data_IF_808092827476
#
_entry.id   IF_808092827476
#
_cell.length_a   1.000
_cell.length_b   1.000
_cell.length_c   1.000
_cell.angle_alpha   90.00
_cell.angle_beta   90.00
_cell.angle_gamma   90.00
#
_symmetry.space_group_name_H-M   'P 1'
#
loop_
_entity.id
_entity.type
_entity.pdbx_description
1 polymer ?
#
# COMPACT_ATOMS: atom_id res chain seq x y z
N UNK A 1 8.96 2.87 2.68
CA UNK A 1 9.68 3.23 2.15
C UNK A 1 9.77 3.39 0.17
N UNK A 2 8.57 3.35 -0.06
CA UNK A 2 7.88 3.87 -0.95
C UNK A 2 8.07 5.45 -1.39
N UNK A 3 7.43 5.63 -0.04
CA UNK A 3 7.17 7.29 0.39
C UNK A 3 8.56 8.38 1.08
N UNK A 4 9.57 7.85 0.95
CA UNK A 4 10.78 7.95 1.44
C UNK A 4 11.75 8.15 0.18
N UNK A 5 11.37 7.25 -0.79
CA UNK A 5 12.18 7.01 -1.98
C UNK A 5 11.40 8.16 -2.88
N UNK A 6 10.06 8.52 -2.82
CA UNK A 6 9.48 9.54 -3.61
C UNK A 6 10.10 10.47 -3.45
N UNK A 7 9.88 11.05 -1.90
CA UNK A 7 9.95 12.48 -2.00
C UNK A 7 11.85 13.08 -1.51
N UNK A 8 12.65 12.06 -1.75
CA UNK A 8 14.16 12.06 -2.42
C UNK A 8 14.21 12.32 -3.73
N UNK A 9 13.99 10.96 -4.37
CA UNK A 9 13.54 11.41 -5.85
C UNK A 9 13.51 12.58 -6.63
N UNK A 10 11.99 13.34 -6.05
CA UNK A 10 11.59 14.82 -6.17
C UNK A 10 12.69 15.40 -5.47
N UNK A 11 13.19 15.32 -4.46
CA UNK A 11 14.44 16.34 -3.90
C UNK A 11 15.50 16.34 -4.78
N UNK A 12 16.14 15.18 -5.50
CA UNK A 12 17.09 14.84 -6.58
C UNK A 12 16.44 15.80 -7.91
N UNK A 13 15.46 15.06 -8.25
CA UNK A 13 15.01 16.08 -9.35
C UNK A 13 15.41 17.53 -9.35
N UNK A 14 15.25 18.15 -8.46
CA UNK A 14 14.82 19.80 -7.50
C UNK A 14 16.35 19.99 -7.68
N UNK A 15 17.43 18.80 -7.32
CA UNK A 15 18.58 19.30 -7.29
C UNK A 15 19.94 19.81 -8.54
N UNK A 16 19.10 19.11 -9.71
CA UNK A 16 19.16 19.84 -11.06
C UNK A 16 19.18 20.94 -11.20
N UNK A 17 20.10 21.82 -10.62
CA UNK A 17 19.91 23.28 -11.42
C UNK A 17 19.74 22.84 -12.71
N UNK A 18 18.88 23.99 -13.25
CA UNK A 18 19.29 24.84 -14.72
C UNK A 18 20.60 25.83 -14.98
N UNK A 19 21.45 25.37 -15.45
CA UNK A 19 22.07 26.37 -15.89
C UNK A 19 21.58 27.23 -16.48
N UNK A 20 21.30 27.99 -16.01
CA UNK A 20 20.43 29.68 -16.87
C UNK A 20 21.60 29.81 -17.98
N UNK A 21 21.14 29.23 -19.51
CA UNK A 21 21.69 30.26 -20.43
C UNK A 21 20.57 31.22 -20.24
N UNK A 22 21.45 32.88 -20.46
CA UNK A 22 20.97 33.84 -20.31
C UNK A 22 20.51 34.09 -22.35
N UNK A 23 19.70 33.94 -22.67
CA UNK A 23 19.35 34.62 -24.03
C UNK A 23 18.35 36.04 -24.09
N UNK A 24 19.29 36.86 -24.58
CA UNK A 24 18.33 38.25 -24.86
C UNK A 24 16.90 38.33 -25.67
N UNK A 25 15.84 39.03 -24.44
CA UNK A 25 14.78 39.41 -25.30
C UNK A 25 14.64 39.77 -27.09
N UNK A 26 13.66 39.41 -27.08
CA UNK A 26 12.74 40.53 -28.73
C UNK A 26 11.52 39.65 -28.53
N UNK A 27 10.53 41.10 -28.62
CA UNK A 27 9.62 40.82 -28.39
C UNK A 27 8.39 40.68 -29.56
N UNK A 28 7.33 39.72 -29.38
CA UNK A 28 6.35 39.03 -30.40
C UNK A 28 5.08 39.55 -30.19
N UNK A 29 4.87 40.61 -31.20
CA UNK A 29 3.01 40.96 -30.82
C UNK A 29 2.32 39.88 -30.70
N UNK A 30 1.32 40.25 -29.99
CA UNK A 30 0.08 39.20 -29.90
C UNK A 30 -1.25 39.61 -31.11
N UNK A 31 -1.66 38.45 -31.61
CA UNK A 31 -2.91 39.05 -32.86
C UNK A 31 -4.12 38.78 -31.96
N UNK A 32 -4.69 39.68 -32.48
CA UNK A 32 -6.56 40.00 -31.62
C UNK A 32 -7.47 38.70 -31.52
N UNK A 33 -8.26 38.76 -30.71
CA UNK A 33 -9.34 37.65 -29.76
C UNK A 33 -10.33 37.90 -31.15
N UNK A 34 -10.30 36.66 -31.10
CA UNK A 34 -12.29 36.43 -31.83
C UNK A 34 -13.57 36.13 -30.89
N UNK A 35 -14.49 36.42 -31.26
CA UNK A 35 -15.39 36.33 -30.46
C UNK A 35 -16.38 35.21 -30.24
N UNK A 36 -16.90 34.83 -28.90
CA UNK A 36 -17.95 33.56 -28.50
C UNK A 36 -19.22 34.27 -29.28
N UNK A 37 -19.64 33.17 -29.88
CA UNK A 37 -21.03 32.97 -30.12
C UNK A 37 -21.82 31.73 -28.84
N UNK A 38 -22.78 32.06 -28.40
CA UNK A 38 -23.30 30.95 -27.45
C UNK A 38 -24.37 30.26 -28.41
N UNK A 39 -24.23 29.31 -28.25
CA UNK A 39 -25.50 28.35 -28.79
C UNK A 39 -26.02 26.86 -27.31
N UNK A 40 -27.25 27.43 -27.29
CA UNK A 40 -27.66 25.88 -26.31
C UNK A 40 -28.90 25.79 -26.71
N UNK A 41 -29.01 24.37 -26.68
CA UNK A 41 -30.26 23.88 -26.37
C UNK A 41 -30.43 23.15 -25.54
N UNK A 42 -31.93 24.08 -25.04
CA UNK A 42 -32.98 23.77 -24.07
C UNK A 42 -33.72 22.31 -24.36
N UNK A 43 -33.84 21.20 -23.09
CA UNK A 43 -34.20 20.25 -23.39
C UNK A 43 -35.52 20.53 -22.64
N UNK A 44 -36.68 20.56 -22.73
CA UNK A 44 -37.73 21.03 -21.98
C UNK A 44 -37.81 19.87 -20.87
N UNK A 45 -37.72 19.98 -19.96
CA UNK A 45 -38.40 19.40 -18.73
C UNK A 45 -39.87 19.25 -18.61
N UNK A 46 -40.71 17.85 -19.05
CA UNK A 46 -41.67 17.57 -18.72
C UNK A 46 -42.20 16.74 -17.32
N UNK A 47 -42.68 17.37 -17.14
CA UNK A 47 -43.05 16.26 -15.63
C UNK A 47 -44.38 16.13 -15.95
N UNK A 48 -44.78 14.86 -15.82
CA UNK A 48 -46.01 14.34 -15.58
C UNK A 48 -46.62 13.25 -14.55
N UNK A 49 -47.14 12.74 -13.90
CA UNK A 49 -47.59 12.58 -12.73
C UNK A 49 -48.00 10.98 -13.50
N UNK A 50 -47.94 9.57 -12.42
CA UNK A 50 -48.93 8.78 -12.90
C UNK A 50 -48.51 7.41 -11.60
N UNK A 51 -49.42 7.86 -10.01
CA UNK A 51 -49.59 6.48 -9.89
C UNK A 51 -49.45 4.85 -10.14
N UNK A 52 -47.99 3.95 -10.03
CA UNK A 52 -48.71 2.74 -10.54
C UNK A 52 -48.00 1.49 -9.71
N UNK A 53 -48.63 0.91 -8.86
CA UNK A 53 -47.99 0.31 -7.92
C UNK A 53 -47.21 -0.78 -9.27
N UNK A 54 -45.87 -2.09 -9.37
CA UNK A 54 -45.24 -2.65 -9.60
C UNK A 54 -44.97 -3.55 -9.12
N UNK A 55 -45.22 -4.83 -8.80
CA UNK A 55 -45.11 -6.35 -7.82
C UNK A 55 -44.00 -6.85 -8.31
N UNK A 56 -43.50 -7.44 -7.17
CA UNK A 56 -41.67 -7.97 -7.29
C UNK A 56 -41.74 -9.00 -7.68
N UNK A 57 -40.64 -9.13 -8.88
CA UNK A 57 -40.30 -10.54 -9.92
C UNK A 57 -39.39 -10.22 -9.82
N UNK A 58 -39.06 -11.63 -8.61
CA UNK A 58 -37.92 -12.36 -8.17
C UNK A 58 -38.09 -13.28 -9.80
N UNK A 59 -37.10 -12.55 -11.02
CA UNK A 59 -36.56 -13.27 -11.82
C UNK A 59 -34.99 -14.33 -11.34
N UNK A 60 -35.61 -15.43 -11.00
CA UNK A 60 -34.24 -16.25 -10.36
C UNK A 60 -32.91 -16.72 -11.20
N UNK A 61 -32.31 -16.04 -11.35
CA UNK A 61 -31.42 -16.31 -12.37
C UNK A 61 -30.42 -17.54 -11.96
N UNK A 62 -30.64 -18.89 -13.09
CA UNK A 62 -30.20 -19.95 -12.71
C UNK A 62 -28.39 -20.32 -12.66
N UNK A 63 -28.00 -19.46 -13.44
CA UNK A 63 -26.32 -19.15 -13.52
C UNK A 63 -25.89 -19.34 -11.74
N UNK A 64 -26.66 -18.70 -10.57
CA UNK A 64 -26.09 -18.30 -9.20
C UNK A 64 -25.91 -19.34 -8.16
N UNK A 65 -27.20 -20.38 -9.06
CA UNK A 65 -27.57 -21.73 -7.92
C UNK A 65 -26.34 -22.93 -8.55
N UNK A 66 -25.69 -22.22 -9.78
CA UNK A 66 -24.98 -23.59 -10.40
C UNK A 66 -23.22 -23.37 -10.04
N UNK A 67 -22.75 -21.85 -10.01
CA UNK A 67 -21.61 -21.57 -9.33
C UNK A 67 -21.67 -21.37 -7.78
N UNK A 68 -22.65 -21.54 -7.05
CA UNK A 68 -22.92 -21.60 -5.42
C UNK A 68 -22.50 -23.07 -5.28
N UNK A 69 -22.75 -24.37 -6.19
CA UNK A 69 -22.76 -25.40 -5.88
C UNK A 69 -21.43 -25.90 -6.25
N UNK A 70 -20.70 -25.17 -6.97
CA UNK A 70 -18.97 -25.28 -7.29
C UNK A 70 -18.01 -25.00 -6.66
N UNK A 71 -18.69 -24.04 -5.51
CA UNK A 71 -17.62 -23.10 -4.58
C UNK A 71 -18.18 -23.69 -2.74
N UNK A 72 -19.09 -24.50 -3.20
CA UNK A 72 -19.26 -25.37 -1.34
C UNK A 72 -18.53 -26.29 -1.69
N UNK A 73 -17.88 -27.18 -2.54
CA UNK A 73 -16.70 -27.85 -3.08
C UNK A 73 -15.48 -27.80 -2.07
N UNK A 74 -15.49 -26.27 -1.91
CA UNK A 74 -13.83 -26.42 -1.50
C UNK A 74 -13.85 -26.02 -0.16
N UNK A 75 -13.31 -27.20 0.49
CA UNK A 75 -12.91 -27.30 1.81
C UNK A 75 -12.40 -26.64 2.54
N UNK A 76 -11.40 -25.68 2.03
CA UNK A 76 -10.17 -24.98 2.24
C UNK A 76 -10.30 -23.57 2.30
N UNK A 77 -10.73 -23.06 3.22
CA UNK A 77 -10.79 -21.33 3.69
C UNK A 77 -9.87 -20.59 2.70
N UNK A 78 -8.65 -21.21 2.23
CA UNK A 78 -7.89 -20.20 1.81
C UNK A 78 -7.80 -20.85 0.02
N UNK A 79 -8.93 -21.47 -0.46
CA UNK A 79 -9.15 -21.98 -1.84
C UNK A 79 -10.33 -20.85 -2.13
N UNK A 80 -11.29 -20.68 -1.33
CA UNK A 80 -12.92 -19.95 -1.69
C UNK A 80 -12.04 -18.26 -2.03
N UNK A 81 -13.03 -17.73 -2.43
CA UNK A 81 -12.90 -16.41 -3.48
C UNK A 81 -13.87 -15.75 -2.35
N UNK A 82 -13.32 -13.60 -2.42
CA UNK A 82 -14.53 -13.30 -2.06
C UNK A 82 -15.73 -12.97 -3.27
N UNK A 83 -16.92 -12.60 -2.42
CA UNK A 83 -18.07 -11.67 -3.32
C UNK A 83 -17.53 -10.53 -3.45
N UNK A 84 -17.42 -10.14 -4.73
CA UNK A 84 -16.68 -9.23 -5.11
C UNK A 84 -18.52 -8.08 -5.86
N UNK A 85 -18.60 -6.83 -4.95
CA UNK A 85 -19.65 -6.38 -5.46
C UNK A 85 -19.36 -5.17 -6.49
N UNK A 86 -18.10 -4.99 -7.11
CA UNK A 86 -17.86 -4.19 -8.09
C UNK A 86 -17.25 -4.63 -9.36
N UNK A 87 -17.09 -3.83 -10.45
CA UNK A 87 -16.74 -4.22 -11.30
C UNK A 87 -14.85 -4.05 -11.95
N UNK A 88 -14.62 -4.53 -13.25
CA UNK A 88 -13.02 -4.22 -13.32
C UNK A 88 -12.76 -2.65 -13.39
N UNK A 89 -13.77 -1.51 -13.64
CA UNK A 89 -13.41 -0.11 -13.71
C UNK A 89 -12.99 0.45 -12.61
N UNK A 90 -14.35 -0.02 -11.65
CA UNK A 90 -13.74 0.41 -9.95
C UNK A 90 -12.97 -0.09 -9.82
N UNK A 91 -12.31 -1.37 -9.78
CA UNK A 91 -10.88 -2.22 -9.21
C UNK A 91 -9.84 -1.17 -10.15
N UNK A 92 -9.97 -0.84 -11.01
CA UNK A 92 -8.56 0.14 -12.18
C UNK A 92 -8.50 1.02 -11.52
N UNK A 93 -9.84 2.10 -11.59
CA UNK A 93 -9.80 3.38 -11.65
C UNK A 93 -9.48 3.43 -9.66
N UNK A 94 -10.27 2.64 -8.91
CA UNK A 94 -9.68 2.76 -7.08
C UNK A 94 -8.26 2.79 -7.18
N UNK A 95 -7.94 1.52 -7.86
CA UNK A 95 -6.42 0.99 -7.73
C UNK A 95 -5.34 2.63 -8.22
N UNK A 96 -5.46 2.72 -9.14
CA UNK A 96 -5.12 4.14 -9.59
C UNK A 96 -5.09 5.22 -8.88
N UNK A 97 -6.45 5.30 -8.45
CA UNK A 97 -6.69 6.76 -7.64
C UNK A 97 -5.84 6.42 -6.29
N UNK A 98 -5.82 5.14 -5.69
CA UNK A 98 -5.04 5.11 -4.43
C UNK A 98 -3.47 5.67 -4.79
N UNK A 99 -3.09 4.66 -5.59
CA UNK A 99 -1.50 4.77 -6.23
C UNK A 99 -1.34 6.65 -6.15
N UNK A 100 -1.68 7.30 -7.32
CA UNK A 100 -1.82 8.88 -7.52
C UNK A 100 -2.19 9.42 -6.30
N UNK A 101 -2.98 9.04 -5.46
CA UNK A 101 -3.15 9.62 -4.05
C UNK A 101 -1.81 10.15 -3.43
N UNK A 102 -1.14 8.67 -3.21
CA UNK A 102 0.01 8.04 -2.36
C UNK A 102 0.71 9.27 -3.45
N UNK A 103 1.28 9.09 -4.62
CA UNK A 103 2.68 9.99 -5.04
C UNK A 103 1.84 11.71 -5.16
N UNK A 104 0.89 11.77 -5.21
CA UNK A 104 0.82 12.98 -5.31
C UNK A 104 0.47 13.69 -3.61
N UNK A 105 0.20 13.12 -2.89
CA UNK A 105 0.45 13.53 -1.36
C UNK A 105 2.21 14.11 -1.26
N UNK A 106 3.22 12.39 -1.42
CA UNK A 106 4.50 13.07 -1.35
C UNK A 106 4.85 14.22 -2.12
N UNK A 107 4.20 14.52 -3.50
CA UNK A 107 5.18 15.42 -4.44
C UNK A 107 4.63 16.36 -3.55
N UNK A 108 2.86 17.43 -3.56
CA UNK A 108 2.46 18.29 -2.48
C UNK A 108 3.31 18.68 -1.55
N UNK A 109 4.03 17.70 -0.92
CA UNK A 109 4.41 17.48 0.58
C UNK A 109 5.83 18.32 0.43
N UNK A 110 6.90 17.73 -0.31
CA UNK A 110 7.63 18.08 -1.14
C UNK A 110 8.10 19.42 -2.13
N UNK A 111 6.76 19.78 -2.61
CA UNK A 111 6.63 20.94 -3.11
C UNK A 111 6.75 22.09 -1.86
N UNK A 112 5.96 21.79 -0.97
CA UNK A 112 5.65 22.80 -0.15
C UNK A 112 6.55 23.09 1.08
N UNK A 113 7.03 22.22 1.45
CA UNK A 113 8.62 22.47 2.08
C UNK A 113 9.33 23.57 2.10
N UNK A 114 9.78 24.33 0.69
CA UNK A 114 10.76 25.77 0.56
C UNK A 114 9.36 26.66 0.59
N UNK A 115 8.53 27.04 1.11
CA UNK A 115 7.55 27.69 1.65
C UNK A 115 6.91 27.93 2.63
N UNK A 116 7.49 26.53 3.35
CA UNK A 116 7.52 26.84 5.16
C UNK A 116 8.07 27.61 5.71
N UNK A 117 9.37 28.07 5.57
CA UNK A 117 10.85 28.43 5.98
C UNK A 117 11.52 27.97 7.04
N UNK A 118 11.01 26.14 6.48
CA UNK A 118 11.25 25.32 7.21
C UNK A 118 13.45 24.74 6.48
N UNK A 119 13.90 24.93 7.36
CA UNK A 119 15.43 24.44 6.90
C UNK A 119 16.15 23.19 7.76
N UNK A 120 15.20 22.10 6.57
CA UNK A 120 15.17 20.50 6.72
C UNK A 120 16.78 20.13 7.59
N UNK A 121 18.11 21.04 6.92
CA UNK A 121 19.02 20.40 7.53
C UNK A 121 19.43 20.58 8.62
N UNK A 122 19.06 21.86 9.61
CA UNK A 122 19.10 22.38 10.59
C UNK A 122 18.43 21.68 11.97
N UNK A 123 17.44 20.98 11.20
CA UNK A 123 16.35 20.36 12.19
C UNK A 123 17.39 19.18 12.80
N UNK A 124 16.87 18.61 14.50
CA UNK A 124 16.97 17.60 15.15
C UNK A 124 16.68 16.17 14.38
N UNK A 125 17.08 15.01 14.61
CA UNK A 125 16.72 13.67 14.69
C UNK A 125 15.33 13.57 14.80
N UNK A 126 14.33 14.12 16.24
CA UNK A 126 13.66 14.10 16.48
C UNK A 126 12.40 14.63 15.67
N UNK A 127 13.17 15.84 15.43
CA UNK A 127 11.70 16.95 14.66
C UNK A 127 11.77 16.20 13.04
N UNK A 128 13.07 15.71 12.42
CA UNK A 128 12.99 14.99 11.19
C UNK A 128 11.74 13.68 11.40
N UNK A 129 11.61 13.43 12.62
CA UNK A 129 10.82 11.90 13.13
C UNK A 129 9.37 11.74 13.26
N UNK A 130 9.15 13.17 13.71
CA UNK A 130 7.93 13.54 14.13
C UNK A 130 7.30 13.78 12.92
N UNK A 131 8.10 15.06 12.05
CA UNK A 131 7.96 15.35 10.17
C UNK A 131 7.17 13.90 9.50
N UNK A 132 8.09 13.24 9.41
CA UNK A 132 8.00 12.08 8.64
C UNK A 132 6.57 11.52 9.02
N UNK A 133 6.77 11.00 10.55
CA UNK A 133 5.42 10.57 10.67
C UNK A 133 3.75 11.47 10.65
N UNK A 134 3.93 12.09 10.87
CA UNK A 134 3.16 13.54 10.56
C UNK A 134 2.54 13.05 8.73
N UNK A 135 3.56 13.20 8.26
CA UNK A 135 3.27 13.08 6.65
C UNK A 135 3.03 11.43 6.73
N UNK A 136 3.32 10.55 6.93
CA UNK A 136 2.84 8.96 7.16
C UNK A 136 1.22 9.26 7.28
N UNK A 137 0.83 9.55 8.42
CA UNK A 137 -0.57 9.88 8.75
C UNK A 137 -1.33 10.54 8.05
N UNK A 138 -0.60 11.47 7.12
CA UNK A 138 -1.59 12.58 6.11
C UNK A 138 -1.99 11.38 4.72
N UNK A 139 -0.78 10.48 4.19
CA UNK A 139 -1.06 9.88 3.12
C UNK A 139 -1.17 8.68 3.39
N UNK A 140 -1.69 7.75 4.92
CA UNK A 140 -2.15 7.22 4.91
C UNK A 140 -3.73 7.58 5.05
N UNK A 141 -4.21 8.51 5.50
CA UNK A 141 -6.07 9.27 5.78
C UNK A 141 -6.63 9.56 4.29
N UNK A 142 -5.39 10.31 3.43
CA UNK A 142 -5.48 10.67 2.09
C UNK A 142 -6.11 9.40 1.36
N UNK A 143 -5.23 7.90 1.31
CA UNK A 143 -5.15 6.87 0.53
C UNK A 143 -6.45 6.03 1.13
N UNK A 144 -6.64 6.06 2.13
CA UNK A 144 -7.68 5.38 2.87
C UNK A 144 -9.33 6.06 2.11
N UNK A 145 -9.00 7.55 2.73
CA UNK A 145 -10.38 8.07 2.70
C UNK A 145 -11.09 8.04 0.66
N UNK A 146 -9.71 8.01 -0.21
CA UNK A 146 -10.13 7.81 -1.49
C UNK A 146 -10.43 6.23 -1.87
N UNK A 147 -10.03 5.60 -1.23
CA UNK A 147 -10.26 3.61 -1.46
C UNK A 147 -11.25 3.85 -1.00
N UNK A 148 -11.91 4.66 0.54
CA UNK A 148 -13.77 4.68 0.93
C UNK A 148 -14.15 4.82 -0.01
N UNK A 149 -14.53 6.34 -0.11
CA UNK A 149 -15.09 7.42 -1.02
C UNK A 149 -15.49 6.52 -2.05
N UNK A 150 -14.46 6.15 -3.03
CA UNK A 150 -14.66 4.95 -4.15
C UNK A 150 -15.50 4.31 -4.20
N UNK A 151 -15.32 3.42 -2.92
CA UNK A 151 -16.09 1.74 -2.96
C UNK A 151 -17.91 2.19 -2.22
N UNK A 152 -17.45 3.40 -1.26
CA UNK A 152 -18.82 3.42 -0.59
C UNK A 152 -20.13 2.88 -0.92
N UNK A 153 -20.37 3.31 -2.19
CA UNK A 153 -21.77 3.13 -2.90
C UNK A 153 -22.30 2.14 -3.40
N UNK A 154 -20.74 0.50 -3.28
CA UNK A 154 -21.26 -0.51 -2.87
C UNK A 154 -21.91 -1.32 -1.63
N UNK A 155 -22.03 -0.41 -0.83
CA UNK A 155 -22.23 -0.86 0.65
C UNK A 155 -23.98 -1.32 0.89
N UNK A 156 -24.65 -2.51 1.37
CA UNK A 156 -23.58 -3.14 2.42
C UNK A 156 -22.72 -4.14 1.75
N UNK A 157 -21.52 -3.85 1.74
CA UNK A 157 -20.42 -5.35 1.73
C UNK A 157 -20.20 -6.59 2.30
N UNK A 158 -19.75 -7.41 1.87
CA UNK A 158 -19.86 -9.07 2.39
C UNK A 158 -19.10 -8.68 3.40
N UNK A 159 -19.43 -9.52 4.91
CA UNK A 159 -19.11 -9.40 6.06
C UNK A 159 -18.22 -9.76 6.04
N UNK A 160 -16.71 -10.77 5.28
CA UNK A 160 -15.76 -10.65 5.47
C UNK A 160 -14.73 -9.98 4.27
N UNK A 161 -15.07 -9.01 3.83
CA UNK A 161 -14.12 -7.84 3.34
C UNK A 161 -14.04 -6.74 4.30
N UNK A 162 -12.53 -6.74 4.08
CA UNK A 162 -12.06 -5.27 5.90
C UNK A 162 -12.90 -6.31 7.13
N UNK A 163 -12.93 -7.28 7.38
CA UNK A 163 -13.12 -7.83 8.81
C UNK A 163 -11.89 -7.70 9.50
N UNK A 164 -12.25 -7.13 10.88
CA UNK A 164 -11.65 -6.99 11.98
C UNK A 164 -12.26 -8.10 12.99
N UNK A 165 -11.91 -8.90 13.31
CA UNK A 165 -12.51 -10.20 14.51
C UNK A 165 -10.72 -10.17 15.46
N UNK A 166 -11.49 -9.89 16.67
CA UNK A 166 -10.52 -10.09 17.70
C UNK A 166 -10.58 -11.34 18.73
N UNK A 167 -11.63 -11.89 18.24
CA UNK A 167 -12.22 -13.28 18.90
C UNK A 167 -11.23 -14.67 18.43
N UNK A 168 -11.13 -15.60 19.65
CA UNK A 168 -10.99 -16.86 19.18
C UNK A 168 -9.12 -16.41 18.43
N UNK A 169 -8.31 -15.95 18.81
CA UNK A 169 -6.82 -15.39 18.24
C UNK A 169 -5.83 -16.43 18.29
N UNK A 170 -6.18 -17.63 18.57
CA UNK A 170 -5.55 -19.19 18.43
C UNK A 170 -6.14 -20.29 17.75
N UNK A 171 -7.47 -19.98 17.65
CA UNK A 171 -8.37 -21.11 17.16
C UNK A 171 -7.33 -21.74 15.68
N UNK A 172 -7.06 -22.88 15.37
CA UNK A 172 -6.43 -23.61 14.86
C UNK A 172 -6.68 -23.12 13.23
N UNK A 173 -8.21 -23.28 12.82
CA UNK A 173 -8.66 -22.62 11.58
C UNK A 173 -9.13 -21.16 11.28
N UNK A 174 -9.06 -20.15 12.04
CA UNK A 174 -8.95 -18.88 11.51
C UNK A 174 -8.61 -18.46 12.84
N UNK A 175 -7.76 -18.71 13.57
CA UNK A 175 -7.30 -17.63 14.81
C UNK A 175 -6.30 -17.02 14.24
N UNK A 176 -6.71 -15.49 14.03
CA UNK A 176 -5.49 -14.29 13.49
C UNK A 176 -3.98 -14.38 13.89
N UNK A 177 -3.89 -14.71 15.51
CA UNK A 177 -2.49 -14.51 15.95
C UNK A 177 -1.88 -15.53 15.75
N UNK A 178 -2.57 -16.68 15.83
CA UNK A 178 -1.74 -18.27 15.64
C UNK A 178 -1.38 -17.92 14.05
N UNK A 179 -1.81 -17.87 12.95
CA UNK A 179 -1.48 -17.64 11.68
C UNK A 179 -0.85 -16.64 11.43
N UNK A 180 -1.08 -15.84 12.20
CA UNK A 180 0.13 -14.27 12.02
C UNK A 180 1.41 -14.96 12.90
N UNK A 181 1.23 -15.38 13.46
CA UNK A 181 2.91 -16.35 13.82
C UNK A 181 3.55 -17.55 13.04
N UNK A 182 2.30 -18.61 12.65
CA UNK A 182 2.89 -19.25 11.76
C UNK A 182 3.32 -18.68 10.13
N UNK A 183 2.26 -17.70 9.52
CA UNK A 183 3.05 -16.58 8.37
C UNK A 183 3.78 -16.14 8.71
N UNK A 184 4.54 -15.41 9.84
CA UNK A 184 5.56 -14.90 10.21
C UNK A 184 6.77 -15.45 9.94
N UNK A 185 6.50 -16.70 10.68
CA UNK A 185 7.56 -18.09 10.31
C UNK A 185 7.97 -18.66 9.17
N UNK A 186 6.94 -18.45 8.52
CA UNK A 186 7.20 -19.48 7.03
C UNK A 186 8.00 -18.27 5.84
N UNK A 187 7.07 -16.81 6.30
CA UNK A 187 8.30 -15.77 5.79
C UNK A 187 9.51 -15.54 5.99
N UNK A 188 10.03 -15.93 6.92
CA UNK A 188 11.06 -15.49 7.73
C UNK A 188 11.87 -16.67 6.91
N UNK A 189 11.36 -18.21 7.25
CA UNK A 189 12.29 -18.99 6.29
C UNK A 189 12.17 -19.37 4.85
N UNK A 190 10.71 -19.02 4.22
CA UNK A 190 11.15 -18.49 2.71
C UNK A 190 12.03 -17.26 2.41
N UNK A 191 12.52 -16.45 3.02
CA UNK A 191 13.31 -15.02 2.93
C UNK A 191 14.42 -15.85 2.78
N UNK A 192 14.80 -16.61 4.39
CA UNK A 192 16.14 -17.04 4.13
C UNK A 192 16.62 -17.99 3.13
N UNK A 193 15.86 -18.76 2.97
CA UNK A 193 15.84 -19.79 1.59
C UNK A 193 16.33 -19.20 0.43
N UNK A 194 15.13 -17.92 0.17
CA UNK A 194 15.27 -17.05 -1.52
C UNK A 194 16.51 -16.22 -1.09
N UNK A 195 17.02 -16.35 0.16
CA UNK A 195 18.71 -15.26 0.10
C UNK A 195 19.69 -16.48 -0.53
N UNK A 196 19.51 -17.82 0.44
CA UNK A 196 20.14 -18.67 -0.03
C UNK A 196 20.53 -18.82 -1.87
N UNK A 197 19.60 -19.18 -2.11
CA UNK A 197 19.10 -19.76 -3.67
C UNK A 197 19.83 -18.41 -4.61
N UNK A 198 19.76 -17.11 -4.33
CA UNK A 198 20.01 -16.19 -4.67
C UNK A 198 21.60 -15.87 -5.18
N UNK A 199 22.19 -16.62 -3.99
CA UNK A 199 23.28 -16.30 -3.70
C UNK A 199 24.10 -17.35 -4.46
N UNK A 200 23.35 -18.60 -4.69
CA UNK A 200 24.00 -19.73 -5.87
C UNK A 200 23.85 -19.58 -6.89
N UNK A 201 22.86 -18.42 -7.40
CA UNK A 201 22.42 -18.15 -8.80
C UNK A 201 23.11 -16.83 -9.35
N UNK A 202 23.30 -15.92 -8.55
CA UNK A 202 24.10 -14.91 -9.09
C UNK A 202 25.24 -14.38 -9.11
N UNK A 203 26.12 -14.98 -7.63
CA UNK A 203 27.38 -15.55 -7.41
C UNK A 203 27.72 -13.78 -6.53
N UNK A 204 26.82 -12.86 -6.44
CA UNK A 204 26.72 -11.80 -5.69
C UNK A 204 26.10 -12.18 -4.26
N UNK A 205 26.76 -11.40 -3.44
CA UNK A 205 25.93 -10.99 -2.07
C UNK A 205 24.37 -10.50 -2.23
N UNK A 206 23.38 -11.09 -2.08
CA UNK A 206 21.89 -10.29 -1.77
C UNK A 206 22.20 -8.91 -1.81
N UNK A 207 21.88 -7.84 -2.81
CA UNK A 207 22.33 -6.27 -2.10
C UNK A 207 20.91 -5.90 -1.66
N UNK A 208 20.61 -6.51 -0.23
CA UNK A 208 19.87 -6.53 0.67
C UNK A 208 19.59 -5.22 1.72
N UNK A 209 18.17 -4.39 1.67
CA UNK A 209 17.84 -3.36 2.35
C UNK A 209 18.35 -2.68 2.64
N UNK A 210 20.09 -2.44 1.93
CA UNK A 210 20.92 -1.26 2.42
C UNK A 210 20.14 0.13 2.02
N UNK A 211 19.58 0.08 1.03
CA UNK A 211 19.34 1.84 0.46
C UNK A 211 18.20 2.52 1.57
N UNK A 212 16.92 1.43 1.68
CA UNK A 212 16.19 2.07 2.86
C UNK A 212 16.58 2.08 4.13
N UNK A 213 17.39 0.90 4.77
CA UNK A 213 17.79 1.24 6.13
C UNK A 213 18.96 1.72 6.48
N UNK A 214 19.49 2.21 5.26
CA UNK A 214 20.64 3.25 5.45
C UNK A 214 19.97 4.70 5.47
N UNK A 215 18.73 4.74 4.74
CA UNK A 215 18.64 6.11 4.97
C UNK A 215 17.89 6.44 6.40
N UNK A 216 17.03 5.68 6.95
CA UNK A 216 16.73 5.74 8.64
C UNK A 216 17.27 5.41 9.55
N UNK A 217 18.84 5.10 8.90
CA UNK A 217 19.52 4.71 9.96
C UNK A 217 20.03 5.84 11.15
N UNK A 218 20.74 6.56 10.68
CA UNK A 218 20.69 8.22 11.60
C UNK A 218 19.33 8.35 12.54
N UNK A 219 17.97 7.43 12.37
CA UNK A 219 17.01 7.99 13.20
C UNK A 219 16.53 6.71 14.47
N UNK A 220 17.52 5.69 14.00
CA UNK A 220 17.16 4.26 14.52
C UNK A 220 18.20 4.47 15.62
N UNK A 221 17.42 4.35 16.69
CA UNK A 221 18.30 4.33 18.21
C UNK A 221 18.71 6.00 18.66
N UNK A 222 18.30 6.70 18.00
CA UNK A 222 18.53 8.23 18.16
C UNK A 222 18.25 9.07 19.53
N UNK A 223 16.79 8.32 19.55
CA UNK A 223 16.21 8.79 20.58
C UNK A 223 15.00 7.92 21.25
N UNK A 224 14.71 7.87 21.75
CA UNK A 224 13.29 7.05 22.39
C UNK A 224 12.21 7.73 21.32
N UNK A 225 11.97 9.06 21.47
CA UNK A 225 11.46 9.61 20.28
C UNK A 225 11.07 9.28 18.95
N UNK A 226 12.36 9.44 18.16
CA UNK A 226 12.40 9.07 16.63
C UNK A 226 12.22 7.78 16.74
N UNK A 227 12.97 6.88 17.44
CA UNK A 227 12.42 5.33 17.48
C UNK A 227 11.25 5.40 17.82
N UNK A 228 9.89 5.75 18.88
CA UNK A 228 8.41 6.04 18.56
C UNK A 228 7.94 5.84 17.18
N UNK A 229 8.14 7.49 16.35
CA UNK A 229 7.92 7.39 15.54
C UNK A 229 8.00 6.51 14.89
N UNK A 230 9.31 6.24 14.61
CA UNK A 230 9.21 4.92 13.04
C UNK A 230 9.11 3.99 13.21
N UNK A 231 8.78 3.03 14.67
CA UNK A 231 7.79 2.06 15.12
C UNK A 231 6.59 2.39 14.78
N UNK A 232 6.09 3.69 14.89
CA UNK A 232 4.41 4.09 14.62
C UNK A 232 4.41 4.08 13.45
N UNK A 233 5.45 4.28 12.37
CA UNK A 233 5.17 4.65 10.64
C UNK A 233 5.34 3.35 10.47
N UNK A 234 6.64 2.26 10.62
CA UNK A 234 6.80 1.00 10.02
C UNK A 234 5.60 -0.34 10.68
N UNK A 235 5.72 0.10 12.00
CA UNK A 235 4.81 -0.80 12.38
C UNK A 235 3.55 -0.77 12.47
N UNK A 236 2.54 0.67 12.47
CA UNK A 236 1.41 0.82 12.51
C UNK A 236 0.34 1.37 11.10
N UNK A 237 1.22 2.72 10.95
CA UNK A 237 0.51 3.00 9.89
C UNK A 237 0.83 2.54 8.42
N UNK A 238 1.93 2.44 8.10
CA UNK A 238 2.07 1.76 7.13
C UNK A 238 1.33 0.31 6.40
N UNK A 239 1.64 -0.46 7.59
CA UNK A 239 0.85 -2.02 7.51
C UNK A 239 -0.57 -1.82 7.38
N UNK A 240 -1.31 -0.97 7.99
CA UNK A 240 -2.60 -0.47 8.20
C UNK A 240 -3.29 -0.31 7.00
N UNK A 241 -2.06 0.93 5.69
CA UNK A 241 -2.97 1.45 4.78
C UNK A 241 -2.26 0.28 3.97
N UNK A 242 -1.31 -0.23 3.47
CA UNK A 242 -0.82 -1.26 2.61
C UNK A 242 -1.61 -2.60 2.92
N UNK A 243 -1.98 -3.17 3.62
CA UNK A 243 -2.42 -4.26 3.83
C UNK A 243 -4.42 -4.30 3.44
N UNK A 244 -4.93 -2.64 3.96
CA UNK A 244 -6.28 -2.52 3.85
C UNK A 244 -6.23 -2.23 1.96
N UNK A 245 -5.15 -1.52 1.04
CA UNK A 245 -5.29 -1.49 0.27
C UNK A 245 -5.31 -2.44 -0.99
N UNK A 246 -4.14 -3.40 -0.83
CA UNK A 246 -3.37 -4.53 -1.25
C UNK A 246 -4.05 -5.93 -0.96
N UNK A 247 -4.59 -6.30 0.20
CA UNK A 247 -5.35 -7.37 1.08
C UNK A 247 -6.31 -7.02 0.60
N UNK A 248 -7.16 -6.17 1.73
CA UNK A 248 -8.50 -5.54 1.67
C UNK A 248 -9.10 -5.43 0.52
N UNK A 249 -8.34 -4.62 -0.33
CA UNK A 249 -9.23 -4.21 -1.83
C UNK A 249 -8.83 -5.05 -2.53
N UNK A 250 -7.80 -5.28 -3.22
CA UNK A 250 -6.96 -5.68 -4.46
C UNK A 250 -6.77 -6.85 -4.81
N UNK A 251 -6.55 -7.84 -3.98
CA UNK A 251 -6.37 -9.11 -3.51
C UNK A 251 -7.47 -9.70 -4.11
N UNK A 252 -8.32 -9.36 -2.99
CA UNK A 252 -9.73 -9.97 -2.67
C UNK A 252 -10.60 -8.99 -3.94
N UNK A 253 -10.20 -8.40 -5.08
CA UNK A 253 -10.64 -7.85 -6.36
C UNK A 253 -10.59 -8.75 -7.48
N UNK A 254 -8.89 -8.86 -7.77
CA UNK A 254 -8.61 -10.42 -8.33
C UNK A 254 -9.47 -11.38 -8.19
N UNK A 255 -9.81 -11.70 -7.26
CA UNK A 255 -10.58 -13.32 -6.68
C UNK A 255 -11.94 -13.11 -7.67
N UNK A 256 -12.30 -12.36 -7.89
CA UNK A 256 -13.87 -12.10 -9.24
C UNK A 256 -13.36 -12.90 -10.16
N UNK A 257 -11.88 -12.81 -10.93
CA UNK A 257 -11.74 -13.34 -12.12
C UNK A 257 -10.60 -14.43 -11.89
N UNK A 258 -9.60 -14.76 -11.19
CA UNK A 258 -8.50 -15.39 -10.64
C UNK A 258 -8.79 -16.48 -9.32
N UNK A 259 -8.52 -17.59 -9.32
CA UNK A 259 -8.32 -18.19 -8.06
C UNK A 259 -7.86 -17.80 -7.49
N UNK A 260 -7.83 -17.94 -5.95
CA UNK A 260 -7.58 -17.14 -4.67
C UNK A 260 -6.00 -17.33 -4.65
N UNK A 261 -5.35 -18.34 -5.06
CA UNK A 261 -3.94 -18.55 -5.28
C UNK A 261 -3.10 -18.00 -6.31
N UNK A 262 -4.29 -17.71 -7.23
CA UNK A 262 -3.23 -16.72 -8.68
C UNK A 262 -3.65 -14.90 -8.08
N UNK A 263 -4.86 -14.64 -7.49
CA UNK A 263 -5.42 -13.86 -6.91
C UNK A 263 -3.99 -12.95 -5.82
N UNK A 264 -3.94 -14.07 -5.02
CA UNK A 264 -2.84 -13.99 -4.27
C UNK A 264 -0.94 -13.66 -4.52
N UNK A 265 -1.00 -14.50 -5.51
CA UNK A 265 0.65 -14.41 -6.40
C UNK A 265 0.46 -12.93 -7.14
N UNK A 266 -0.29 -12.78 -7.47
CA UNK A 266 -0.08 -11.25 -8.52
C UNK A 266 -0.37 -10.22 -7.80
N UNK A 267 -1.06 -10.29 -6.80
CA UNK A 267 -1.24 -9.17 -5.64
C UNK A 267 0.26 -8.91 -5.19
N UNK A 268 1.02 -10.00 -4.71
CA UNK A 268 2.31 -9.90 -3.91
C UNK A 268 3.26 -9.53 -5.12
N UNK A 269 3.03 -9.51 -6.39
CA UNK A 269 4.07 -9.22 -7.49
C UNK A 269 3.63 -7.75 -7.49
N UNK A 270 2.31 -6.78 -7.33
CA UNK A 270 1.90 -5.58 -7.86
C UNK A 270 2.66 -5.37 -6.51
N UNK A 271 2.69 -5.34 -5.43
CA UNK A 271 3.11 -5.13 -4.41
C UNK A 271 4.61 -5.38 -4.02
N UNK A 272 5.56 -5.79 -4.51
CA UNK A 272 7.04 -5.97 -4.92
C UNK A 272 7.11 -4.69 -5.92
N UNK A 273 7.05 -4.65 -6.73
CA UNK A 273 6.75 -4.05 -7.56
C UNK A 273 6.81 -2.27 -7.40
N UNK A 274 5.53 -2.18 -6.56
CA UNK A 274 4.95 -0.83 -6.23
C UNK A 274 5.93 -0.14 -4.99
N UNK A 275 7.02 -0.93 -4.69
CA UNK A 275 8.27 -0.79 -3.93
C UNK A 275 8.92 0.25 -4.75
N UNK A 276 9.42 -0.32 -5.78
CA UNK A 276 10.17 0.60 -7.14
C UNK A 276 12.09 0.16 -6.46
N UNK A 277 12.13 -0.81 -5.58
CA UNK A 277 13.26 -1.21 -5.35
C UNK A 277 13.73 -3.18 -5.99
N UNK A 278 14.13 -2.56 -6.91
CA UNK A 278 14.18 -4.03 -7.99
C UNK A 278 14.87 -5.61 -6.94
N UNK A 279 16.36 -4.83 -6.52
CA UNK A 279 16.66 -5.92 -5.23
C UNK A 279 16.11 -6.35 -4.70
N UNK A 280 14.89 -5.85 -4.09
CA UNK A 280 14.62 -6.45 -2.72
C UNK A 280 12.72 -6.93 -3.43
N UNK A 281 12.99 -7.16 -4.68
CA UNK A 281 11.77 -7.88 -5.29
C UNK A 281 11.76 -9.25 -4.84
N UNK A 282 12.34 -10.08 -4.86
CA UNK A 282 12.33 -11.67 -4.31
C UNK A 282 11.48 -11.85 -2.93
N UNK A 283 12.29 -11.05 -1.88
CA UNK A 283 11.77 -10.80 -0.49
C UNK A 283 10.69 -10.11 -0.77
N UNK A 284 10.20 -9.23 -1.16
CA UNK A 284 8.84 -8.12 -1.16
C UNK A 284 7.52 -9.82 -1.38
N UNK A 285 8.31 -10.20 -2.70
CA UNK A 285 7.13 -11.04 -3.30
C UNK A 285 7.03 -12.45 -2.13
N UNK A 286 7.83 -12.67 -1.39
CA UNK A 286 7.71 -13.80 -0.76
C UNK A 286 6.94 -13.21 0.60
N UNK A 287 6.88 -12.32 1.44
CA UNK A 287 6.41 -11.62 1.94
C UNK A 287 5.04 -11.26 1.67
N UNK A 288 4.57 -10.48 0.45
CA UNK A 288 3.70 -10.37 -0.32
C UNK A 288 2.92 -11.28 -0.40
N UNK A 289 3.42 -12.66 -0.62
CA UNK A 289 2.49 -13.73 -0.85
C UNK A 289 2.22 -14.56 0.72
N UNK A 290 2.72 -14.72 1.51
CA UNK A 290 2.68 -15.09 2.94
C UNK A 290 1.34 -14.11 3.67
N UNK A 291 1.90 -12.72 3.49
CA UNK A 291 0.29 -11.90 3.80
C UNK A 291 -0.74 -12.43 2.99
N UNK A 292 -0.77 -13.01 1.99
CA UNK A 292 -2.23 -13.17 1.41
C UNK A 292 -2.56 -14.22 1.18
N UNK A 293 -1.79 -15.25 1.51
CA UNK A 293 -2.14 -16.48 1.88
C UNK A 293 -2.77 -16.33 3.31
N UNK A 294 -2.23 -15.50 4.58
CA UNK A 294 -2.50 -15.72 5.53
C UNK A 294 -4.25 -14.82 5.84
N UNK A 295 -4.26 -13.78 5.22
CA UNK A 295 -5.70 -13.16 4.87
C UNK A 295 -6.75 -14.32 4.53
N UNK A 296 -6.46 -15.17 2.93
CA UNK A 296 -7.01 -15.63 2.65
C UNK A 296 -7.72 -16.91 3.32
N UNK A 297 -6.51 -17.42 4.11
CA UNK A 297 -7.17 -18.09 5.19
C UNK A 297 -7.76 -17.77 6.43
N UNK A 298 -7.49 -16.83 6.85
CA UNK A 298 -8.30 -16.34 8.46
C UNK A 298 -9.20 -15.64 7.96
N UNK A 299 -9.39 -15.12 6.91
CA UNK A 299 -11.06 -13.92 6.46
C UNK A 299 -10.38 -12.74 7.22
N UNK A 300 -9.49 -12.21 7.73
CA UNK A 300 -9.35 -10.98 8.90
C UNK A 300 -8.22 -10.36 8.51
N UNK A 301 -7.96 -9.25 8.44
CA UNK A 301 -7.27 -7.82 7.92
C UNK A 301 -6.20 -8.09 9.33
N UNK A 302 -6.51 -8.63 10.47
CA UNK A 302 -5.67 -8.59 11.07
C UNK A 302 -4.38 -9.49 10.95
N UNK A 303 -4.42 -10.03 10.69
CA UNK A 303 -3.73 -11.37 10.38
C UNK A 303 -2.61 -10.95 9.69
N UNK A 304 -2.53 -10.42 8.17
CA UNK A 304 -1.63 -9.95 7.70
C UNK A 304 -0.98 -8.58 8.34
N UNK A 305 -1.92 -7.53 8.64
CA UNK A 305 -1.39 -6.19 9.35
C UNK A 305 -0.24 -6.81 10.26
N UNK A 306 -0.67 -7.73 11.08
CA UNK A 306 0.24 -8.14 12.27
C UNK A 306 1.06 -8.82 12.11
N UNK A 307 1.78 -9.80 10.81
CA UNK A 307 2.70 -10.17 10.08
C UNK A 307 3.46 -9.11 9.27
N UNK A 308 3.05 -8.10 8.68
CA UNK A 308 3.55 -6.75 8.23
C UNK A 308 4.34 -5.95 9.41
N UNK A 309 2.87 -5.64 10.36
CA UNK A 309 3.77 -4.65 11.22
C UNK A 309 4.95 -5.42 12.00
N UNK A 310 5.05 -7.02 12.67
CA UNK A 310 6.40 -7.63 13.09
C UNK A 310 7.39 -7.59 12.02
N UNK A 311 7.00 -7.60 10.58
CA UNK A 311 8.34 -8.04 9.71
C UNK A 311 9.42 -6.45 9.70
N UNK A 312 8.40 -5.77 9.46
CA UNK A 312 8.66 -4.04 9.78
C UNK A 312 9.56 -3.75 10.43
N UNK A 313 8.47 -3.71 11.84
CA UNK A 313 9.03 -3.29 13.06
C UNK A 313 10.14 -4.52 13.51
N UNK A 314 10.17 -5.19 13.50
CA UNK A 314 11.26 -6.32 13.87
C UNK A 314 12.53 -5.93 13.44
N UNK A 315 12.66 -5.55 12.06
CA UNK A 315 14.66 -4.63 11.60
C UNK A 315 14.43 -3.89 12.47
N UNK A 316 13.80 -2.76 12.97
CA UNK A 316 14.06 -1.33 13.08
C UNK A 316 14.32 -1.62 14.69
N UNK A 317 13.97 -2.58 15.46
CA UNK A 317 14.05 -2.83 17.10
C UNK A 317 15.22 -3.37 16.72
N UNK A 318 15.53 -4.31 15.90
CA UNK A 318 16.71 -5.39 16.14
C UNK A 318 18.14 -4.32 16.12
N UNK A 319 17.93 -3.70 14.71
CA UNK A 319 19.24 -2.43 14.51
C UNK A 319 19.09 -1.56 16.05
N UNK A 320 18.07 -1.14 16.48
CA UNK A 320 18.05 -0.02 17.55
C UNK A 320 18.90 -1.11 18.88
N UNK A 321 18.28 -2.04 18.94
CA UNK A 321 18.90 -2.95 20.16
C UNK A 321 20.46 -3.25 19.96
N UNK A 322 21.29 -3.30 18.86
CA UNK A 322 22.31 -3.37 18.81
C UNK A 322 23.38 -1.94 18.76
N UNK A 323 22.35 -0.91 18.37
CA UNK A 323 22.90 0.16 18.72
C UNK A 323 23.08 0.11 20.07
N UNK A 324 22.24 0.25 20.68
CA UNK A 324 22.43 0.38 21.81
C UNK A 324 23.30 -0.69 22.85
N UNK A 325 23.64 -1.90 22.59
CA UNK A 325 24.95 -2.15 23.05
C UNK A 325 26.10 -2.25 22.40
N UNK A 326 26.07 -0.55 21.37
CA UNK A 326 27.22 -0.33 21.10
C UNK A 326 28.62 -0.95 19.96
N UNK A 327 27.50 -1.61 19.18
CA UNK A 327 27.44 -1.74 17.73
C UNK A 327 27.64 -0.91 16.55
N UNK A 328 28.73 -0.88 15.50
CA UNK A 328 28.45 0.50 14.83
C UNK A 328 27.60 -0.56 13.54
N UNK A 329 26.60 0.42 13.70
CA UNK A 329 25.45 -1.01 12.19
C UNK A 329 26.12 -0.34 10.68
N UNK A 330 26.49 0.46 10.83
CA UNK A 330 27.25 0.94 9.14
C UNK A 330 28.18 -0.53 8.69
N UNK A 331 29.40 -0.28 9.90
CA UNK A 331 30.06 -1.46 9.95
C UNK A 331 29.89 -3.36 9.48
N UNK A 332 28.43 -2.93 10.66
CA UNK A 332 27.97 -4.70 10.29
C UNK A 332 27.11 -4.85 8.89
N UNK A 333 26.56 -3.49 8.22
CA UNK A 333 25.74 -3.85 6.72
C UNK A 333 26.53 -3.98 5.83
N UNK A 334 27.72 -2.90 5.84
CA UNK A 334 29.37 -3.01 5.32
C UNK A 334 29.72 -4.24 4.99
N UNK A 335 29.65 -4.99 5.97
CA UNK A 335 31.16 -5.99 6.15
C UNK A 335 30.54 -7.77 5.74
N UNK A 336 29.06 -7.63 5.41
CA UNK A 336 28.86 -8.49 5.13
C UNK A 336 28.04 -9.05 3.25
#
# INVERSE_FOLDING_TARGET
>A
MVYTSIVQSSISILSLSPKFYSYTKTPYQLPPALPFSPLIPVVKLQVAPTRGFCTICCYKNNSRQESDKKEAGLKWPILKRWDVPWNWQTISLTSLACGLSFVLTGLIEAAAIPYTGLKIEELSLDEKAEILFVDQSIATAVVLGVLYSLTKSFSPLPDDIYRYDLREPFNLQKGWLLWAGIGLGGALGAIALTGVVMSFVSGETPQRETDALVRLLPLIGSSSISTACLVGITGVLAPILEETVFRGFFMVSLTKWLPTPLAVLTSAAVFAFAHLTPGEFPQLFVLGTALGFSYAQTRNLLTPITIHAFWNSGVILLLTFLQLQGYDIKELLQAS
#
